data_IF_606039624329
#
_entry.id   IF_606039624329
#
_cell.length_a   1.000
_cell.length_b   1.000
_cell.length_c   1.000
_cell.angle_alpha   90.00
_cell.angle_beta   90.00
_cell.angle_gamma   90.00
#
_symmetry.space_group_name_H-M   'P 1'
#
loop_
_entity.id
_entity.type
_entity.pdbx_description
1 polymer ?
#
# COMPACT_ATOMS: atom_id res chain seq x y z
N UNK A 1 50.39 46.18 -9.02
CA UNK A 1 49.43 45.71 -9.83
C UNK A 1 48.99 44.82 -8.16
N UNK A 2 48.02 45.19 -7.81
CA UNK A 2 47.49 44.94 -6.46
C UNK A 2 46.13 44.37 -6.93
N UNK A 3 45.80 42.86 -6.62
CA UNK A 3 44.62 42.66 -6.60
C UNK A 3 43.58 42.55 -5.77
N UNK A 4 42.73 42.87 -5.65
CA UNK A 4 41.56 43.34 -4.29
C UNK A 4 41.26 41.87 -4.23
N UNK A 5 41.17 40.78 -3.06
CA UNK A 5 40.13 40.04 -2.49
C UNK A 5 38.90 40.12 -2.18
N UNK A 6 37.87 39.93 -3.20
CA UNK A 6 36.04 40.16 -2.92
C UNK A 6 36.15 38.77 -1.50
N UNK A 7 36.03 39.26 -0.40
CA UNK A 7 35.28 38.13 0.25
C UNK A 7 33.77 38.17 0.03
N UNK A 8 32.81 36.78 -0.14
CA UNK A 8 31.59 36.53 -0.20
C UNK A 8 31.48 36.30 1.12
N UNK A 9 30.60 37.15 1.96
CA UNK A 9 29.94 36.76 3.50
C UNK A 9 28.13 36.87 2.77
N UNK A 10 27.89 36.15 1.78
CA UNK A 10 26.18 36.17 1.67
C UNK A 10 25.72 34.75 2.27
N UNK A 11 26.73 33.49 2.49
CA UNK A 11 25.72 32.55 2.63
C UNK A 11 25.34 32.48 4.04
N UNK A 12 25.73 32.99 5.14
CA UNK A 12 25.71 33.07 6.56
C UNK A 12 24.30 33.90 6.92
N UNK A 13 24.28 34.81 6.36
CA UNK A 13 23.04 35.34 6.47
C UNK A 13 21.58 34.96 6.34
N UNK A 14 21.70 33.96 4.75
CA UNK A 14 20.42 33.52 4.75
C UNK A 14 20.20 32.38 5.56
N UNK A 15 21.22 31.62 6.09
CA UNK A 15 20.89 30.46 6.60
C UNK A 15 20.40 30.84 8.26
N UNK A 16 20.75 31.89 8.64
CA UNK A 16 20.52 32.91 9.91
C UNK A 16 19.11 33.28 9.67
N UNK A 17 18.70 34.05 8.65
CA UNK A 17 17.18 34.53 8.58
C UNK A 17 16.05 33.20 8.16
N UNK A 18 16.67 32.04 7.57
CA UNK A 18 15.88 30.52 7.55
C UNK A 18 15.31 29.68 9.24
N UNK A 19 16.81 30.27 10.03
CA UNK A 19 16.46 29.54 11.41
C UNK A 19 15.82 30.61 12.03
N UNK A 20 15.97 31.97 12.20
CA UNK A 20 15.02 32.83 12.50
C UNK A 20 13.56 32.82 12.03
N UNK A 21 12.94 32.52 11.40
CA UNK A 21 12.04 31.98 10.36
C UNK A 21 11.24 30.81 11.13
N UNK A 22 12.00 29.93 11.23
CA UNK A 22 11.73 28.10 11.86
C UNK A 22 11.46 28.82 13.43
N UNK A 23 11.78 29.70 13.92
CA UNK A 23 11.72 29.62 15.28
C UNK A 23 10.39 30.46 15.97
N UNK A 24 10.16 31.53 14.96
CA UNK A 24 8.26 31.92 15.10
C UNK A 24 7.44 31.56 14.92
N UNK A 25 7.27 30.01 14.17
CA UNK A 25 6.44 29.63 14.23
C UNK A 25 5.57 28.87 15.24
N UNK A 26 5.91 28.69 16.45
CA UNK A 26 5.31 28.42 17.50
C UNK A 26 5.02 26.73 17.26
N UNK A 27 4.83 26.55 18.56
CA UNK A 27 4.36 24.80 18.61
C UNK A 27 3.54 24.62 17.08
N UNK A 28 4.18 23.15 16.40
CA UNK A 28 3.01 22.99 15.10
C UNK A 28 2.24 21.82 15.84
N UNK A 29 1.26 21.93 15.35
CA UNK A 29 -0.31 20.89 15.69
C UNK A 29 0.79 19.37 15.32
N UNK A 30 0.95 18.08 15.98
CA UNK A 30 1.23 17.15 15.93
C UNK A 30 -0.14 16.23 15.40
N UNK A 31 -0.88 15.15 14.68
CA UNK A 31 -1.98 14.88 14.13
C UNK A 31 -2.14 13.80 15.41
N UNK A 32 -3.36 13.66 15.78
CA UNK A 32 -3.65 12.45 16.90
C UNK A 32 -4.01 11.07 15.60
N UNK A 33 -3.31 10.28 15.84
CA UNK A 33 -3.51 9.13 14.97
C UNK A 33 -3.83 8.10 15.63
N UNK A 34 -4.46 8.10 16.66
CA UNK A 34 -5.51 7.11 17.45
C UNK A 34 -6.90 6.69 17.33
N UNK A 35 -6.70 6.84 16.19
CA UNK A 35 -7.95 6.26 15.48
C UNK A 35 -7.71 5.20 15.00
N UNK A 36 -6.07 5.20 14.31
CA UNK A 36 -5.66 3.69 13.56
C UNK A 36 -5.13 3.04 14.20
N UNK A 37 -4.01 3.51 15.38
CA UNK A 37 -3.10 2.89 16.21
C UNK A 37 -2.86 3.59 17.66
N UNK A 38 -3.11 3.55 18.79
CA UNK A 38 -2.24 4.22 20.03
C UNK A 38 -0.91 4.57 20.16
N UNK A 39 -0.57 3.96 19.73
CA UNK A 39 1.19 3.88 19.96
C UNK A 39 2.01 2.79 18.52
N UNK A 40 2.89 3.14 18.55
CA UNK A 40 4.00 2.16 17.40
C UNK A 40 4.15 1.20 17.67
N UNK A 41 4.34 0.96 18.98
CA UNK A 41 4.26 -0.74 19.82
C UNK A 41 3.19 -1.09 20.40
N UNK A 42 1.77 -0.47 20.10
CA UNK A 42 0.61 -0.93 20.71
C UNK A 42 0.16 -2.71 20.46
N UNK A 43 -0.28 -3.20 21.27
CA UNK A 43 -0.64 -4.70 20.41
C UNK A 43 -1.51 -4.95 19.84
N UNK A 44 -2.25 -3.72 19.40
CA UNK A 44 -3.38 -3.29 18.41
C UNK A 44 -2.55 -3.47 16.85
N UNK A 45 -1.86 -2.41 16.64
CA UNK A 45 -0.79 -2.51 15.68
C UNK A 45 0.32 -4.07 15.37
N UNK A 46 0.89 -4.44 16.15
CA UNK A 46 1.40 -5.33 16.37
C UNK A 46 1.20 -6.71 15.53
N UNK A 47 -0.28 -6.67 16.33
CA UNK A 47 -0.98 -8.29 16.16
C UNK A 47 -1.72 -8.09 14.70
N UNK A 48 -2.10 -6.69 14.22
CA UNK A 48 -2.34 -6.31 12.81
C UNK A 48 -0.74 -7.07 11.71
N UNK A 49 0.00 -6.18 12.07
CA UNK A 49 1.31 -6.49 11.35
C UNK A 49 1.23 -7.96 10.99
N UNK A 50 1.32 -9.12 12.32
CA UNK A 50 1.36 -10.33 12.26
C UNK A 50 0.47 -11.00 11.32
N UNK A 51 -1.11 -10.42 11.83
CA UNK A 51 -1.71 -11.00 11.01
C UNK A 51 -1.76 -11.14 9.26
N UNK A 52 -1.94 -9.63 8.94
CA UNK A 52 -1.00 -9.61 7.85
C UNK A 52 -0.54 -10.68 7.17
N UNK A 53 0.59 -10.66 7.36
CA UNK A 53 1.92 -11.53 7.18
C UNK A 53 1.23 -13.14 7.11
N UNK A 54 -0.01 -13.22 8.14
CA UNK A 54 -0.40 -14.79 7.86
C UNK A 54 -1.46 -14.81 7.07
N UNK A 55 -2.61 -13.94 7.34
CA UNK A 55 -3.49 -13.96 5.92
C UNK A 55 -3.17 -13.91 4.56
N UNK A 56 -2.34 -12.89 4.38
CA UNK A 56 -1.86 -13.02 2.65
C UNK A 56 -1.36 -14.31 2.42
N UNK A 57 -0.78 -14.97 3.16
CA UNK A 57 -0.44 -16.50 2.83
C UNK A 57 -1.55 -17.50 3.19
N UNK A 58 -2.41 -17.41 3.94
CA UNK A 58 -3.44 -17.86 3.52
C UNK A 58 -4.34 -17.95 2.71
N UNK A 59 -4.71 -16.59 2.29
CA UNK A 59 -5.45 -16.16 0.98
C UNK A 59 -4.58 -16.60 -0.18
N UNK A 60 -3.60 -16.72 -0.54
CA UNK A 60 -2.53 -17.15 -1.73
C UNK A 60 -2.87 -18.97 -1.57
N UNK A 61 -3.02 -19.46 -0.44
CA UNK A 61 -2.78 -20.58 -0.57
C UNK A 61 -4.48 -21.31 -0.54
N UNK A 62 -5.78 -20.39 -0.46
CA UNK A 62 -7.36 -20.34 -0.60
C UNK A 62 -7.44 -20.26 -2.61
N UNK A 63 -6.55 -19.13 -3.13
CA UNK A 63 -7.43 -18.54 -4.09
C UNK A 63 -6.36 -18.89 -5.35
N UNK A 64 -4.66 -19.00 -5.13
CA UNK A 64 -3.41 -19.17 -6.26
C UNK A 64 -4.02 -19.88 -7.34
N UNK A 65 -3.85 -20.14 -8.24
CA UNK A 65 -4.26 -21.01 -9.52
C UNK A 65 -5.43 -21.20 -9.74
N UNK A 66 -6.39 -20.74 -9.15
CA UNK A 66 -8.24 -21.52 -8.93
C UNK A 66 -9.23 -20.65 -10.04
N UNK A 67 -8.45 -19.37 -9.72
CA UNK A 67 -9.34 -18.12 -10.31
C UNK A 67 -10.10 -18.47 -11.76
N UNK A 68 -8.97 -19.48 -12.75
CA UNK A 68 -9.85 -19.42 -13.92
C UNK A 68 -10.34 -20.58 -13.90
N UNK A 69 -10.20 -21.42 -12.84
CA UNK A 69 -11.74 -22.80 -13.12
C UNK A 69 -12.73 -21.78 -12.43
N UNK A 70 -12.41 -21.05 -11.14
CA UNK A 70 -13.63 -21.05 -10.49
C UNK A 70 -14.74 -20.22 -11.65
N UNK A 71 -14.19 -19.16 -12.29
CA UNK A 71 -14.87 -18.44 -13.96
C UNK A 71 -15.68 -19.31 -14.29
N UNK A 72 -15.05 -20.27 -14.83
CA UNK A 72 -15.14 -21.77 -15.84
C UNK A 72 -16.52 -22.34 -15.25
N UNK A 73 -17.10 -22.54 -13.57
CA UNK A 73 -17.71 -22.88 -12.99
C UNK A 73 -19.00 -22.77 -13.13
N UNK A 74 -20.25 -23.41 -12.05
CA UNK A 74 -21.43 -22.69 -11.85
C UNK A 74 -21.75 -21.88 -11.42
N UNK A 75 -21.10 -21.42 -10.52
CA UNK A 75 -21.15 -20.57 -9.32
C UNK A 75 -19.94 -19.25 -9.43
N UNK A 76 -19.69 -18.81 -10.62
CA UNK A 76 -18.51 -17.97 -11.14
C UNK A 76 -18.43 -16.48 -10.28
N UNK A 77 -19.78 -15.89 -10.20
CA UNK A 77 -19.80 -14.79 -9.31
C UNK A 77 -20.02 -14.60 -8.16
N UNK A 78 -20.56 -15.53 -7.54
CA UNK A 78 -20.36 -15.85 -5.92
C UNK A 78 -19.00 -16.06 -5.54
N UNK A 79 -18.58 -17.04 -5.94
CA UNK A 79 -17.01 -17.64 -5.85
C UNK A 79 -15.84 -16.44 -6.22
N UNK A 80 -15.90 -15.66 -7.35
CA UNK A 80 -14.70 -14.69 -7.53
C UNK A 80 -15.31 -14.05 -6.28
N UNK A 81 -16.27 -13.13 -6.14
CA UNK A 81 -17.05 -12.35 -5.36
C UNK A 81 -16.45 -12.47 -3.94
N UNK A 82 -16.41 -13.81 -3.59
CA UNK A 82 -15.66 -14.40 -2.45
C UNK A 82 -14.00 -14.08 -2.33
N UNK A 83 -13.77 -14.18 -3.14
CA UNK A 83 -11.73 -13.84 -3.29
C UNK A 83 -11.86 -12.18 -3.69
N UNK A 84 -12.64 -12.03 -4.02
CA UNK A 84 -12.48 -10.07 -4.35
C UNK A 84 -12.58 -9.58 -2.89
N UNK A 85 -13.55 -9.96 -1.81
CA UNK A 85 -13.85 -9.72 -0.62
C UNK A 85 -13.20 -10.28 0.08
N UNK A 86 -11.96 -11.59 0.18
CA UNK A 86 -10.70 -12.17 0.88
C UNK A 86 -9.84 -10.98 0.70
N UNK A 87 -9.40 -10.26 -0.84
CA UNK A 87 -8.39 -9.40 -0.86
C UNK A 87 -8.83 -7.95 -0.48
N UNK A 88 -9.69 -7.60 -0.79
CA UNK A 88 -10.07 -6.21 0.19
C UNK A 88 -9.81 -6.16 1.21
N UNK A 89 -10.24 -6.98 2.29
CA UNK A 89 -9.96 -7.32 4.00
C UNK A 89 -8.51 -7.21 3.98
N UNK A 90 -8.07 -7.74 2.64
CA UNK A 90 -6.30 -8.28 2.98
C UNK A 90 -5.71 -6.47 3.33
N UNK A 91 -6.65 -5.80 1.46
CA UNK A 91 -5.73 -4.66 1.10
C UNK A 91 -5.95 -3.83 2.11
N UNK A 92 -7.09 -3.65 2.86
CA UNK A 92 -7.81 -2.41 3.98
C UNK A 92 -6.41 -2.72 5.22
N UNK A 93 -6.39 -3.64 5.39
CA UNK A 93 -5.29 -4.32 6.72
C UNK A 93 -4.14 -3.71 6.53
N UNK A 94 -3.34 -4.11 5.83
CA UNK A 94 -1.97 -4.02 4.89
C UNK A 94 -2.22 -2.07 4.88
N UNK A 95 -2.92 -1.50 4.15
CA UNK A 95 -3.36 -0.28 3.54
C UNK A 95 -3.19 0.63 5.00
N UNK A 96 -4.30 0.06 6.01
CA UNK A 96 -4.34 0.51 7.76
C UNK A 96 -3.00 0.72 8.42
N UNK A 97 -1.89 -0.15 8.09
CA UNK A 97 -0.60 -0.23 8.92
C UNK A 97 0.47 0.57 8.08
N UNK A 98 0.24 0.43 6.69
CA UNK A 98 1.26 1.96 6.27
C UNK A 98 0.33 2.52 5.90
N UNK A 99 -0.57 3.36 6.20
CA UNK A 99 -0.97 4.88 5.91
C UNK A 99 -0.58 5.48 7.92
N UNK A 100 -0.83 4.34 8.77
CA UNK A 100 -0.53 4.93 10.23
C UNK A 100 1.65 4.67 10.18
N UNK A 101 2.09 4.22 9.86
CA UNK A 101 3.66 4.35 9.35
C UNK A 101 4.16 5.36 8.76
N UNK A 102 3.66 5.85 7.69
CA UNK A 102 3.64 6.69 6.67
C UNK A 102 3.60 8.35 7.46
N UNK A 103 2.13 8.32 7.90
CA UNK A 103 1.44 9.40 8.87
C UNK A 103 2.48 9.67 10.63
N UNK A 104 3.10 8.88 10.91
CA UNK A 104 3.98 8.89 12.27
C UNK A 104 5.22 9.15 11.58
N UNK A 105 5.83 8.65 10.08
CA UNK A 105 6.95 8.81 10.05
C UNK A 105 6.89 10.69 8.91
N UNK A 106 6.29 10.82 8.22
CA UNK A 106 5.63 12.22 8.13
C UNK A 106 5.41 13.74 8.87
N UNK A 107 4.94 13.07 10.36
CA UNK A 107 4.96 14.54 11.29
C UNK A 107 6.48 14.79 11.95
N UNK A 108 7.16 13.74 11.84
CA UNK A 108 8.56 14.43 11.67
C UNK A 108 9.97 13.42 11.32
N UNK A 109 10.14 14.04 9.81
CA UNK A 109 10.93 12.83 9.29
C UNK A 109 13.01 12.92 9.37
N UNK A 110 12.90 14.03 10.76
CA UNK A 110 14.10 13.88 10.91
C UNK A 110 14.05 12.92 12.43
N UNK A 111 13.23 12.45 12.71
CA UNK A 111 13.34 11.57 13.83
C UNK A 111 13.72 10.17 13.15
N UNK A 112 15.11 9.64 13.82
CA UNK A 112 15.73 8.35 13.30
C UNK A 112 14.89 6.95 14.02
N UNK A 113 14.17 7.07 14.73
CA UNK A 113 12.74 6.40 15.96
C UNK A 113 11.54 5.69 14.51
N UNK A 114 11.46 7.30 14.01
CA UNK A 114 10.20 7.32 13.47
C UNK A 114 10.26 6.85 11.84
N UNK A 115 11.62 6.94 11.18
CA UNK A 115 12.02 6.77 10.11
C UNK A 115 12.36 4.96 10.30
N UNK A 116 12.82 4.76 11.35
CA UNK A 116 12.90 2.83 11.52
C UNK A 116 11.67 2.55 11.33
N UNK A 117 10.62 2.93 12.20
CA UNK A 117 9.84 2.54 12.14
C UNK A 117 8.69 1.91 10.76
N UNK A 118 8.94 3.30 10.32
CA UNK A 118 8.22 3.04 8.84
C UNK A 118 9.08 2.22 7.85
N UNK A 119 10.13 2.25 7.93
CA UNK A 119 11.00 1.25 6.84
C UNK A 119 10.50 0.07 7.56
N UNK A 120 10.83 -0.41 8.77
CA UNK A 120 9.99 -2.19 9.18
C UNK A 120 8.74 -2.07 8.80
N UNK A 121 8.38 -1.42 8.83
CA UNK A 121 6.71 -1.23 8.18
C UNK A 121 6.79 -1.86 6.63
N UNK A 122 7.02 -0.77 6.04
CA UNK A 122 7.58 -1.16 4.69
C UNK A 122 7.96 -2.64 4.88
N UNK A 123 8.82 -2.86 5.03
CA UNK A 123 9.70 -3.88 4.38
C UNK A 123 8.72 -5.64 4.63
N UNK A 124 8.14 -5.40 6.08
CA UNK A 124 6.94 -6.41 6.59
C UNK A 124 5.98 -6.38 5.38
N UNK A 125 5.50 -5.61 5.07
CA UNK A 125 4.30 -5.26 4.33
C UNK A 125 4.79 -5.64 2.93
N UNK A 126 5.69 -5.30 2.51
CA UNK A 126 6.19 -5.35 1.31
C UNK A 126 5.67 -7.29 1.11
N UNK A 127 6.81 -7.70 1.94
CA UNK A 127 7.08 -9.11 2.11
C UNK A 127 6.13 -10.02 1.84
N UNK A 128 4.55 -9.55 2.83
CA UNK A 128 3.63 -10.32 2.93
C UNK A 128 2.84 -10.09 1.67
N UNK A 129 2.79 -9.11 1.13
CA UNK A 129 1.68 -8.45 -0.30
C UNK A 129 2.58 -9.24 -1.55
N UNK A 130 3.65 -9.83 -1.80
CA UNK A 130 4.14 -10.27 -2.78
C UNK A 130 3.60 -11.88 -2.81
N UNK A 131 3.15 -12.31 -1.51
CA UNK A 131 1.56 -13.47 -1.54
C UNK A 131 0.73 -13.21 -2.76
N UNK A 132 -0.12 -11.96 -2.86
CA UNK A 132 -1.40 -11.23 -3.08
C UNK A 132 -0.72 -10.92 -4.61
N UNK A 133 0.43 -10.56 -5.37
CA UNK A 133 0.62 -10.65 -6.61
C UNK A 133 -0.17 -11.38 -7.65
N UNK A 134 -0.39 -12.69 -7.45
CA UNK A 134 -1.16 -13.43 -8.36
C UNK A 134 -2.40 -12.73 -8.55
N UNK A 135 -3.16 -12.64 -7.51
CA UNK A 135 -4.46 -12.11 -7.81
C UNK A 135 -4.67 -11.29 -9.16
N UNK A 136 -4.24 -10.33 -8.93
CA UNK A 136 -4.26 -9.39 -10.34
C UNK A 136 -4.02 -9.75 -11.17
N UNK A 137 -3.04 -10.70 -11.93
CA UNK A 137 -2.15 -11.32 -12.29
C UNK A 137 -3.30 -11.96 -13.18
N UNK A 138 -3.47 -13.21 -11.89
CA UNK A 138 -4.50 -14.47 -12.52
C UNK A 138 -6.36 -13.12 -13.32
N UNK A 139 -6.52 -12.29 -12.10
CA UNK A 139 -7.75 -11.76 -12.75
C UNK A 139 -7.72 -11.46 -14.37
N UNK A 140 -6.40 -10.78 -14.47
CA UNK A 140 -5.80 -10.64 -16.04
C UNK A 140 -6.12 -11.73 -17.24
N UNK A 141 -5.55 -12.87 -16.84
CA UNK A 141 -5.69 -14.41 -17.33
C UNK A 141 -7.10 -14.97 -17.78
N UNK A 142 -7.81 -14.53 -16.64
CA UNK A 142 -9.34 -14.82 -17.18
C UNK A 142 -9.76 -14.60 -18.45
N UNK A 143 -10.64 -15.58 -19.36
CA UNK A 143 -11.25 -15.51 -20.71
C UNK A 143 -12.06 -14.19 -20.44
N UNK A 144 -12.05 -13.74 -21.48
CA UNK A 144 -12.83 -12.06 -21.64
C UNK A 144 -14.39 -12.55 -21.13
N UNK A 145 -14.90 -13.18 -21.97
CA UNK A 145 -16.25 -13.56 -22.33
C UNK A 145 -16.73 -14.32 -20.93
N UNK A 146 -16.55 -15.39 -20.21
CA UNK A 146 -16.29 -16.04 -18.96
C UNK A 146 -16.55 -15.03 -17.72
N UNK A 147 -15.62 -13.75 -17.61
CA UNK A 147 -15.59 -12.87 -17.07
C UNK A 147 -16.68 -12.21 -16.87
N UNK A 148 -17.04 -11.32 -18.60
CA UNK A 148 -18.13 -10.83 -18.32
C UNK A 148 -19.57 -11.51 -17.96
N UNK A 149 -19.73 -12.83 -18.30
CA UNK A 149 -20.57 -13.29 -18.09
C UNK A 149 -20.66 -13.64 -16.34
N UNK A 150 -19.65 -13.52 -15.56
CA UNK A 150 -19.84 -13.62 -13.91
C UNK A 150 -20.10 -12.62 -13.30
N UNK A 151 -19.49 -11.62 -14.25
CA UNK A 151 -20.03 -10.16 -14.10
C UNK A 151 -21.60 -9.50 -14.17
N UNK A 152 -22.23 -9.73 -15.34
CA UNK A 152 -23.02 -9.73 -15.78
C UNK A 152 -24.48 -9.96 -14.78
N UNK A 153 -24.08 -10.42 -13.71
CA UNK A 153 -25.35 -10.93 -12.74
C UNK A 153 -24.97 -10.90 -11.49
N UNK A 154 -25.60 -11.58 -10.19
CA UNK A 154 -24.57 -11.52 -9.32
C UNK A 154 -24.09 -10.69 -8.69
N UNK A 155 -23.43 -10.91 -7.55
CA UNK A 155 -23.14 -9.88 -6.12
C UNK A 155 -21.68 -9.40 -7.16
N UNK A 156 -20.93 -10.23 -8.01
CA UNK A 156 -19.55 -9.76 -8.73
C UNK A 156 -20.18 -8.59 -9.37
N UNK A 157 -20.98 -8.27 -9.81
CA UNK A 157 -21.24 -6.64 -10.57
C UNK A 157 -20.98 -5.90 -10.05
N UNK A 158 -21.42 -5.79 -8.74
CA UNK A 158 -20.50 -4.60 -8.21
C UNK A 158 -18.88 -4.49 -8.23
N UNK A 159 -18.15 -5.31 -8.82
CA UNK A 159 -16.92 -5.23 -8.00
C UNK A 159 -16.73 -5.09 -9.77
N UNK A 160 -17.17 -4.80 -10.50
CA UNK A 160 -17.17 -4.55 -12.25
C UNK A 160 -16.36 -3.46 -12.61
N UNK A 161 -16.11 -2.13 -11.79
CA UNK A 161 -15.75 -1.28 -12.42
C UNK A 161 -13.85 -1.19 -11.88
N UNK A 162 -13.71 -2.22 -10.62
CA UNK A 162 -12.42 -2.44 -10.23
C UNK A 162 -11.59 -3.28 -10.68
N UNK A 163 -12.72 -4.31 -11.77
CA UNK A 163 -12.03 -5.59 -12.30
C UNK A 163 -11.73 -5.15 -13.44
N UNK A 164 -12.52 -4.29 -14.20
CA UNK A 164 -11.83 -3.72 -15.72
C UNK A 164 -11.01 -2.28 -15.56
N UNK A 165 -10.68 -2.06 -14.56
CA UNK A 165 -9.57 -1.44 -13.85
C UNK A 165 -8.25 -2.03 -14.03
N UNK A 166 -8.42 -3.28 -12.98
CA UNK A 166 -7.40 -4.12 -13.07
C UNK A 166 -7.26 -4.30 -14.78
N UNK A 167 -8.10 -4.85 -15.48
CA UNK A 167 -8.03 -5.45 -17.00
C UNK A 167 -7.46 -4.64 -17.92
N UNK A 168 -6.86 -3.21 -17.55
CA UNK A 168 -6.41 -2.18 -18.39
C UNK A 168 -4.98 -2.28 -18.25
N UNK A 169 -4.32 -3.14 -17.30
CA UNK A 169 -3.14 -3.74 -17.38
C UNK A 169 -2.96 -4.90 -17.99
N UNK A 170 -3.82 -5.94 -18.70
CA UNK A 170 -3.49 -7.27 -19.26
C UNK A 170 -2.88 -6.69 -20.39
N UNK A 171 -2.52 -5.99 -21.44
CA UNK A 171 -1.50 -5.56 -22.41
C UNK A 171 -0.36 -5.02 -22.27
N UNK A 172 -0.09 -4.91 -21.25
CA UNK A 172 1.23 -4.59 -20.33
C UNK A 172 2.02 -5.48 -19.15
N UNK A 173 1.22 -6.74 -19.41
CA UNK A 173 1.64 -7.81 -18.37
C UNK A 173 2.63 -8.70 -18.82
N UNK A 174 3.73 -8.54 -17.94
CA UNK A 174 4.79 -9.93 -18.59
C UNK A 174 4.69 -10.70 -18.45
N UNK A 175 5.56 -11.80 -19.01
CA UNK A 175 5.41 -13.17 -18.90
C UNK A 175 5.88 -13.62 -17.53
N UNK A 176 5.07 -14.82 -17.03
CA UNK A 176 5.85 -15.34 -15.72
C UNK A 176 6.84 -14.95 -14.80
N UNK A 177 7.71 -15.26 -15.56
CA UNK A 177 9.01 -15.38 -15.25
C UNK A 177 9.52 -14.02 -15.21
N UNK A 178 8.43 -12.72 -15.62
CA UNK A 178 9.74 -11.61 -15.81
C UNK A 178 8.48 -10.57 -14.40
N UNK A 179 7.46 -11.05 -14.36
CA UNK A 179 6.78 -10.73 -13.20
C UNK A 179 7.54 -11.07 -11.82
#
# INVERSE_FOLDING_TARGET
MTLKASSNTAPLAAAEATARASADLGRLPEWNLADLYPAMDSPAYLSDVARGEIDCRAFADKWRGKLADITAGPNASEKLTEAVKDYEALEDLLGRIMSYAGLIYSGDTTDPHRAKFYGDAQERITNASSDLLFFTLEINRIDDAALDKAMSAGPLAHYRPWIEDVRREKPYQLDDKLE
#
